data_IF_695179776206
#
_entry.id   IF_695179776206
#
_cell.length_a   1.000
_cell.length_b   1.000
_cell.length_c   1.000
_cell.angle_alpha   90.00
_cell.angle_beta   90.00
_cell.angle_gamma   90.00
#
_symmetry.space_group_name_H-M   'P 1'
#
loop_
_entity.id
_entity.type
_entity.pdbx_description
1 polymer ?
#
# COMPACT_ATOMS: atom_id res chain seq x y z
N UNK A 1 -19.68 3.59 13.18
CA UNK A 1 -19.79 5.01 14.13
C UNK A 1 -19.44 5.55 14.54
N UNK A 2 -18.50 6.65 15.23
CA UNK A 2 -18.34 7.11 16.22
C UNK A 2 -18.90 8.96 15.89
N UNK A 3 -20.11 8.69 16.97
CA UNK A 3 -20.58 10.25 17.32
C UNK A 3 -19.67 11.26 17.90
N UNK A 4 -18.89 12.31 17.74
CA UNK A 4 -18.22 13.35 17.93
C UNK A 4 -19.07 14.48 18.74
N UNK A 5 -20.17 14.54 18.64
CA UNK A 5 -21.07 15.71 19.14
C UNK A 5 -21.01 16.79 18.20
N UNK A 6 -21.82 17.92 18.89
CA UNK A 6 -22.19 18.72 17.30
C UNK A 6 -22.07 18.69 15.78
N UNK A 7 -22.80 17.40 15.69
CA UNK A 7 -22.73 16.69 13.98
C UNK A 7 -21.79 16.30 13.37
N UNK A 8 -20.60 16.13 14.14
CA UNK A 8 -19.33 15.67 13.78
C UNK A 8 -19.44 13.98 13.87
N UNK A 9 -19.10 13.32 12.88
CA UNK A 9 -19.37 11.70 12.99
C UNK A 9 -18.18 11.57 12.22
N UNK A 10 -17.95 10.24 12.57
CA UNK A 10 -16.52 9.32 12.24
C UNK A 10 -17.00 7.75 11.23
N UNK A 11 -16.93 6.99 10.25
CA UNK A 11 -16.97 6.05 9.95
C UNK A 11 -15.81 5.50 9.74
N UNK A 12 -15.76 3.73 10.33
CA UNK A 12 -14.60 3.37 9.94
C UNK A 12 -15.21 2.10 9.16
N UNK A 13 -14.52 1.84 8.01
CA UNK A 13 -14.98 0.42 6.80
C UNK A 13 -14.04 -0.49 6.86
N UNK A 14 -14.35 -1.89 6.56
CA UNK A 14 -13.07 -2.49 5.93
C UNK A 14 -12.51 -3.11 7.61
N UNK A 15 -13.59 -3.34 8.45
CA UNK A 15 -12.63 -4.10 9.28
C UNK A 15 -12.64 -5.54 9.25
N UNK A 16 -11.37 -6.42 10.07
CA UNK A 16 -11.74 -7.70 9.97
C UNK A 16 -12.96 -8.45 10.63
N UNK A 17 -12.98 -8.95 10.20
CA UNK A 17 -14.50 -10.00 10.53
C UNK A 17 -14.45 -10.24 11.98
N UNK A 18 -15.32 -10.29 12.86
CA UNK A 18 -15.04 -10.61 14.49
C UNK A 18 -13.73 -9.88 14.90
N UNK A 19 -13.55 -8.60 14.61
CA UNK A 19 -12.41 -7.74 15.31
C UNK A 19 -12.34 -6.85 15.86
N UNK A 20 -13.66 -6.52 16.08
CA UNK A 20 -14.79 -4.95 16.85
C UNK A 20 -14.20 -5.80 18.15
N UNK A 21 -13.90 -4.09 18.95
CA UNK A 21 -13.70 -4.13 20.44
C UNK A 21 -14.50 -3.50 21.20
N UNK A 22 -15.56 -3.15 20.45
CA UNK A 22 -16.23 -1.84 20.47
C UNK A 22 -17.64 -2.31 20.44
N UNK A 23 -18.68 -1.61 21.82
CA UNK A 23 -20.27 -1.86 21.37
C UNK A 23 -20.98 -0.61 20.87
N UNK A 24 -22.37 -0.91 20.23
CA UNK A 24 -22.88 -0.20 19.85
C UNK A 24 -23.28 1.15 21.44
N UNK A 25 -23.16 2.15 21.87
CA UNK A 25 -23.55 3.45 22.45
C UNK A 25 -22.20 3.24 23.58
N UNK A 26 -20.99 2.32 23.43
CA UNK A 26 -20.06 2.80 23.89
C UNK A 26 -19.47 4.31 23.81
N UNK A 27 -18.79 4.33 24.94
CA UNK A 27 -17.91 5.69 24.66
C UNK A 27 -17.14 5.27 24.44
N UNK A 28 -15.94 6.34 23.59
CA UNK A 28 -14.78 5.78 23.14
C UNK A 28 -13.35 7.10 23.17
N UNK A 29 -12.42 6.66 23.37
CA UNK A 29 -11.65 8.17 23.58
C UNK A 29 -10.49 8.01 22.62
N UNK A 30 -9.95 9.07 22.41
CA UNK A 30 -8.66 9.03 21.61
C UNK A 30 -7.58 7.72 21.79
N UNK A 31 -7.75 7.23 20.66
CA UNK A 31 -6.47 6.00 20.67
C UNK A 31 -7.23 4.56 21.51
N UNK A 32 -8.25 4.79 21.34
CA UNK A 32 -9.16 3.53 21.85
C UNK A 32 -9.03 2.62 20.80
N UNK A 33 -8.55 1.43 20.81
CA UNK A 33 -8.40 0.18 19.67
C UNK A 33 -10.14 -0.24 19.26
N UNK A 34 -10.24 0.12 18.06
CA UNK A 34 -11.53 -0.07 17.61
C UNK A 34 -11.98 -1.44 17.19
N UNK A 35 -10.62 -2.12 16.75
CA UNK A 35 -10.44 -3.52 15.94
C UNK A 35 -9.45 -3.58 14.80
N UNK A 36 -9.40 -4.63 13.94
CA UNK A 36 -8.44 -4.72 13.63
C UNK A 36 -8.51 -4.47 11.77
N UNK A 37 -7.85 -3.98 10.69
CA UNK A 37 -7.56 -3.18 9.18
C UNK A 37 -8.42 -5.08 8.74
N UNK A 38 -9.38 -5.28 7.80
CA UNK A 38 -9.37 -6.25 6.93
C UNK A 38 -9.97 -6.03 5.96
N UNK A 39 -10.91 -7.06 5.24
CA UNK A 39 -11.44 -7.24 4.26
C UNK A 39 -13.10 -7.00 4.34
N UNK A 40 -13.94 -7.01 5.07
CA UNK A 40 -15.64 -6.87 5.59
C UNK A 40 -15.82 -6.04 4.69
N UNK A 41 -16.67 -6.52 3.81
CA UNK A 41 -17.90 -5.27 2.86
C UNK A 41 -17.40 -5.31 1.32
N UNK A 42 -17.71 -4.44 0.34
CA UNK A 42 -17.31 -4.30 -0.94
C UNK A 42 -15.56 -3.69 -0.71
N UNK A 43 -14.45 -4.37 -0.70
CA UNK A 43 -12.96 -4.34 -0.94
C UNK A 43 -12.20 -4.80 -1.53
N UNK A 44 -10.91 -4.75 -2.21
CA UNK A 44 -10.46 -5.79 -2.92
C UNK A 44 -8.76 -5.65 -2.09
N UNK A 45 -8.74 -5.26 -1.20
CA UNK A 45 -7.57 -5.21 -0.30
C UNK A 45 -7.75 -4.69 1.23
N UNK A 46 -6.74 -5.22 1.65
CA UNK A 46 -6.89 -4.67 3.57
C UNK A 46 -6.87 -2.97 3.69
N UNK A 47 -7.45 -2.27 4.40
CA UNK A 47 -7.53 -0.91 4.57
C UNK A 47 -8.54 -0.14 4.90
N UNK A 48 -8.06 0.86 6.04
CA UNK A 48 -9.22 1.51 6.47
C UNK A 48 -9.80 2.51 5.45
N UNK A 49 -11.11 2.81 5.37
CA UNK A 49 -11.59 3.67 5.17
C UNK A 49 -12.56 4.32 6.02
N UNK A 50 -11.89 5.23 6.29
CA UNK A 50 -12.47 6.66 6.89
C UNK A 50 -13.50 7.41 5.99
N UNK A 51 -14.76 7.85 6.63
CA UNK A 51 -15.44 8.80 5.80
C UNK A 51 -15.83 9.89 7.59
N UNK A 52 -15.40 10.47 6.86
CA UNK A 52 -16.25 12.15 8.08
C UNK A 52 -17.37 12.62 7.30
N UNK A 53 -17.90 12.96 8.35
CA UNK A 53 -19.33 14.01 8.19
C UNK A 53 -19.70 14.94 8.82
N UNK A 54 -20.39 16.02 8.95
CA UNK A 54 -20.65 16.87 9.50
C UNK A 54 -21.93 17.29 9.21
N UNK A 55 -23.40 17.44 10.11
CA UNK A 55 -24.61 17.28 10.07
C UNK A 55 -24.88 16.75 8.70
N UNK A 56 -24.75 15.22 8.67
CA UNK A 56 -24.70 14.86 7.70
C UNK A 56 -23.89 14.66 6.66
N UNK A 57 -23.58 15.79 5.74
CA UNK A 57 -22.40 15.96 4.90
C UNK A 57 -21.20 15.50 4.83
N UNK A 58 -21.02 14.75 3.86
CA UNK A 58 -19.31 13.95 3.83
C UNK A 58 -18.31 15.43 3.57
N UNK A 59 -17.29 15.40 4.43
CA UNK A 59 -15.97 16.00 4.51
C UNK A 59 -14.80 15.50 4.11
N UNK A 60 -14.22 16.18 3.35
CA UNK A 60 -12.96 16.11 3.41
C UNK A 60 -11.74 16.28 4.64
N UNK A 61 -11.41 15.54 4.56
CA UNK A 61 -10.61 15.47 6.01
C UNK A 61 -9.43 16.27 6.10
N UNK A 62 -8.65 16.43 4.39
CA UNK A 62 -7.46 16.78 3.97
C UNK A 62 -7.63 18.71 4.14
N UNK A 63 -9.04 18.67 3.09
CA UNK A 63 -9.19 20.20 2.66
C UNK A 63 -10.05 20.95 3.71
N UNK A 64 -11.25 19.94 5.02
CA UNK A 64 -11.98 20.22 5.52
C UNK A 64 -13.37 20.49 4.80
N UNK A 65 -13.32 20.75 3.05
CA UNK A 65 -14.29 20.78 2.08
C UNK A 65 -15.27 19.70 2.35
N UNK A 66 -16.68 20.30 1.58
CA UNK A 66 -17.54 19.00 0.97
C UNK A 66 -17.47 18.96 0.05
N UNK A 67 -18.07 18.20 -0.41
CA UNK A 67 -17.46 17.06 -2.03
C UNK A 67 -18.20 17.58 -3.12
N UNK A 68 -18.79 18.91 -2.88
CA UNK A 68 -19.27 19.94 -4.11
C UNK A 68 -18.23 20.65 -4.14
N UNK A 69 -16.83 20.68 -4.03
CA UNK A 69 -16.06 21.98 -3.56
C UNK A 69 -15.10 21.48 -4.99
N UNK A 70 -14.51 21.73 -5.46
CA UNK A 70 -13.83 21.41 -6.58
C UNK A 70 -11.93 21.12 -6.54
N UNK A 71 -11.75 20.15 -6.91
CA UNK A 71 -10.01 19.69 -6.90
C UNK A 71 -9.40 20.52 -6.38
N UNK A 72 -8.53 20.41 -5.67
CA UNK A 72 -7.30 21.39 -5.32
C UNK A 72 -7.65 22.67 -4.93
N UNK A 73 -9.18 23.11 -4.59
CA UNK A 73 -9.67 23.99 -3.42
C UNK A 73 -8.46 24.00 -2.07
N UNK A 74 -8.29 24.94 -1.89
CA UNK A 74 -7.29 25.43 -0.55
C UNK A 74 -8.24 24.98 0.17
N UNK A 75 -8.01 24.52 1.67
CA UNK A 75 -8.81 24.37 2.77
C UNK A 75 -8.24 24.37 4.08
N UNK A 76 -8.56 24.14 4.74
CA UNK A 76 -8.00 23.63 6.24
C UNK A 76 -8.30 22.55 6.47
N UNK A 77 -7.13 21.04 6.53
CA UNK A 77 -7.18 19.86 7.00
C UNK A 77 -7.60 20.10 8.12
N UNK A 78 -8.38 18.90 8.26
CA UNK A 78 -8.56 18.75 10.24
C UNK A 78 -8.33 17.47 10.75
N UNK A 79 -6.87 17.26 10.47
CA UNK A 79 -5.56 16.59 10.83
C UNK A 79 -5.17 17.83 12.20
N UNK A 80 -4.81 17.23 13.22
CA UNK A 80 -3.93 18.10 14.46
C UNK A 80 -2.43 17.21 13.56
N UNK A 81 -2.03 16.94 13.18
CA UNK A 81 -0.66 16.09 13.07
C UNK A 81 -0.76 16.37 11.85
N UNK A 82 -0.04 17.52 11.29
CA UNK A 82 0.62 17.85 10.11
C UNK A 82 1.26 17.09 9.48
N UNK A 83 1.60 15.46 9.68
CA UNK A 83 2.62 15.29 9.46
C UNK A 83 1.95 14.11 8.80
N UNK A 84 0.38 13.99 8.87
CA UNK A 84 -0.70 13.42 7.99
C UNK A 84 -1.03 14.30 6.56
N UNK A 85 0.06 14.06 5.24
CA UNK A 85 -0.14 14.37 4.22
C UNK A 85 -0.81 13.61 3.26
N UNK A 86 -1.31 14.30 2.28
CA UNK A 86 -2.24 13.27 1.11
C UNK A 86 -1.29 12.75 0.25
N UNK A 87 -1.32 11.85 0.13
CA UNK A 87 -0.19 10.41 -0.49
C UNK A 87 -1.12 10.00 -1.89
N UNK A 88 -0.50 10.80 -3.26
CA UNK A 88 -1.69 10.40 -4.31
C UNK A 88 -1.28 9.10 -4.69
N UNK A 89 -0.35 8.60 -4.38
CA UNK A 89 0.81 7.33 -4.65
C UNK A 89 1.15 6.96 -3.89
N UNK A 90 1.12 5.50 -3.15
CA UNK A 90 2.62 4.89 -2.63
C UNK A 90 2.60 3.06 -2.86
N UNK A 91 4.03 2.89 -2.84
CA UNK A 91 4.00 1.32 -2.75
C UNK A 91 3.92 0.83 -1.22
N UNK A 92 3.09 0.49 -0.53
CA UNK A 92 2.76 0.06 0.45
C UNK A 92 3.16 -1.42 0.70
N UNK A 93 3.48 -1.97 -0.02
CA UNK A 93 4.00 -3.68 0.18
C UNK A 93 4.61 -4.08 -1.16
N UNK A 94 5.80 -4.75 -0.47
CA UNK A 94 7.03 -5.08 -1.44
C UNK A 94 7.84 -6.55 -0.71
N UNK A 95 8.11 -7.22 -1.79
CA UNK A 95 8.73 -8.76 -1.45
C UNK A 95 8.96 -9.64 -2.39
N UNK A 96 10.00 -10.59 -2.00
CA UNK A 96 10.42 -11.56 -2.90
C UNK A 96 9.42 -12.76 -2.81
N UNK A 97 9.29 -13.50 -3.72
CA UNK A 97 8.44 -15.20 -4.52
C UNK A 97 9.62 -15.85 -5.07
N UNK A 98 9.54 -17.29 -4.55
CA UNK A 98 10.01 -18.05 -5.52
C UNK A 98 9.64 -18.02 -6.67
N UNK A 99 9.05 -18.25 -7.01
CA UNK A 99 8.00 -18.27 -8.83
C UNK A 99 7.41 -16.75 -8.56
N UNK A 100 6.21 -16.92 -9.62
CA UNK A 100 5.18 -15.89 -10.26
C UNK A 100 4.17 -15.81 -8.86
N UNK A 101 4.37 -14.67 -8.21
CA UNK A 101 3.40 -14.10 -7.03
C UNK A 101 1.85 -14.20 -7.09
N UNK A 102 1.16 -14.87 -6.66
CA UNK A 102 0.08 -15.18 -6.16
C UNK A 102 -0.46 -13.42 -5.91
N UNK A 103 -0.67 -12.96 -6.45
CA UNK A 103 -1.51 -11.41 -5.89
C UNK A 103 -2.68 -11.57 -4.87
N UNK A 104 -3.40 -12.27 -5.29
CA UNK A 104 -4.64 -12.41 -4.35
C UNK A 104 -3.86 -12.86 -2.81
N UNK A 105 -3.28 -14.21 -2.37
CA UNK A 105 -2.58 -14.66 -1.35
C UNK A 105 -1.95 -13.12 -0.87
N UNK A 106 -1.08 -12.54 -1.55
CA UNK A 106 -0.12 -11.63 -0.78
C UNK A 106 -1.44 -10.52 -0.20
N UNK A 107 -2.47 -10.08 -1.14
CA UNK A 107 -3.10 -8.65 -0.40
C UNK A 107 -4.28 -9.73 0.69
N UNK A 108 -4.22 -11.14 0.89
CA UNK A 108 -5.13 -11.70 1.92
C UNK A 108 -4.28 -11.74 3.37
N UNK A 109 -2.62 -11.07 2.89
CA UNK A 109 -1.43 -11.08 4.05
C UNK A 109 -0.57 -12.50 3.90
N UNK A 110 -0.46 -12.78 2.91
CA UNK A 110 0.45 -14.36 3.04
C UNK A 110 1.78 -13.09 2.77
N UNK A 111 3.04 -13.02 3.73
CA UNK A 111 4.11 -12.41 3.88
C UNK A 111 5.16 -12.98 2.82
N UNK A 112 5.68 -11.60 2.86
CA UNK A 112 6.97 -12.10 1.38
C UNK A 112 7.79 -13.27 1.82
N UNK A 113 8.07 -13.86 0.97
CA UNK A 113 9.48 -15.19 1.38
C UNK A 113 10.91 -14.45 1.85
N UNK A 114 11.16 -14.67 3.18
CA UNK A 114 12.32 -14.02 3.89
C UNK A 114 13.32 -14.74 3.27
N UNK A 115 12.93 -16.17 3.33
CA UNK A 115 14.56 -17.05 3.08
C UNK A 115 13.87 -18.05 2.13
N UNK A 116 14.49 -18.37 1.21
CA UNK A 116 14.21 -19.31 -0.35
C UNK A 116 15.31 -20.97 -0.19
N UNK A 117 14.61 -21.40 -0.86
CA UNK A 117 16.23 -22.63 -0.98
C UNK A 117 16.85 -22.51 -1.96
N UNK A 118 18.41 -22.89 -2.01
CA UNK A 118 19.10 -22.47 -3.14
C UNK A 118 18.87 -23.08 -4.89
N UNK A 119 17.32 -23.89 -4.73
CA UNK A 119 16.79 -24.57 -5.76
C UNK A 119 15.82 -24.37 -6.28
N UNK A 120 15.46 -22.45 -5.58
CA UNK A 120 14.49 -22.03 -6.13
C UNK A 120 14.19 -21.95 -7.63
N UNK A 121 13.25 -22.08 -8.18
CA UNK A 121 12.57 -21.91 -9.70
C UNK A 121 13.08 -20.42 -10.13
N UNK A 122 12.81 -19.79 -9.30
CA UNK A 122 12.91 -18.07 -9.72
C UNK A 122 13.18 -17.49 -8.28
N UNK A 123 14.24 -15.88 -8.72
CA UNK A 123 13.53 -15.30 -8.13
C UNK A 123 13.14 -14.25 -7.98
N UNK A 124 12.08 -13.44 -7.80
CA UNK A 124 11.19 -12.51 -8.37
C UNK A 124 10.80 -11.38 -7.08
N UNK A 125 11.06 -10.39 -7.49
CA UNK A 125 10.92 -9.12 -6.55
C UNK A 125 9.45 -8.25 -6.94
N UNK A 126 8.76 -8.17 -6.09
CA UNK A 126 7.40 -8.03 -6.38
C UNK A 126 6.60 -6.17 -5.64
N UNK A 127 6.02 -6.11 -6.08
CA UNK A 127 5.24 -4.32 -5.32
C UNK A 127 4.08 -4.52 -5.78
N UNK A 128 3.05 -4.38 -4.53
CA UNK A 128 1.84 -3.72 -4.71
C UNK A 128 1.56 -2.15 -4.15
N UNK A 129 0.95 -1.49 -4.81
CA UNK A 129 0.83 0.25 -4.87
C UNK A 129 -0.41 0.77 -5.53
N UNK A 130 -0.85 1.64 -4.94
CA UNK A 130 -2.16 2.46 -5.55
C UNK A 130 -1.50 4.13 -6.16
N UNK A 131 -2.66 4.10 -7.47
CA UNK A 131 -2.88 5.77 -7.44
C UNK A 131 -1.66 5.67 -8.62
N UNK A 132 -1.32 4.36 -9.43
CA UNK A 132 -0.19 5.23 -10.61
C UNK A 132 -1.51 5.25 -11.26
N UNK A 133 -0.50 6.12 -12.32
CA UNK A 133 -0.69 6.91 -14.09
C UNK A 133 -0.44 6.21 -15.05
N UNK A 134 -1.06 5.94 -16.10
CA UNK A 134 -0.12 6.11 -17.58
C UNK A 134 0.98 6.80 -17.35
N UNK A 135 2.28 6.30 -17.80
CA UNK A 135 3.31 6.87 -18.07
C UNK A 135 4.19 6.74 -16.91
N UNK A 136 3.75 6.34 -15.54
CA UNK A 136 4.38 5.97 -14.41
C UNK A 136 5.55 5.30 -14.31
N UNK A 137 6.38 4.97 -14.04
CA UNK A 137 7.90 3.96 -14.22
C UNK A 137 7.99 3.38 -12.87
N UNK A 138 8.17 1.82 -13.24
CA UNK A 138 8.36 1.50 -12.02
C UNK A 138 10.09 0.55 -12.71
N UNK A 139 11.36 1.10 -11.64
CA UNK A 139 12.52 0.11 -11.80
C UNK A 139 12.50 -0.73 -10.67
N UNK A 140 13.26 -2.09 -10.93
CA UNK A 140 12.93 -2.89 -10.21
C UNK A 140 14.55 -3.52 -9.89
N UNK A 141 15.53 -3.60 -9.02
CA UNK A 141 16.79 -3.78 -9.02
C UNK A 141 16.51 -4.56 -7.80
N UNK A 142 17.52 -5.69 -7.99
CA UNK A 142 17.80 -6.80 -7.26
C UNK A 142 20.04 -6.77 -7.36
N UNK A 143 20.11 -6.76 -6.33
CA UNK A 143 21.74 -6.78 -5.92
C UNK A 143 22.22 -8.08 -5.14
N UNK A 144 22.61 -9.37 -5.45
CA UNK A 144 23.23 -10.59 -5.22
C UNK A 144 23.83 -10.54 -3.98
N UNK A 145 24.18 -11.57 -3.39
CA UNK A 145 25.30 -11.30 -2.14
C UNK A 145 26.88 -10.52 -2.12
N UNK A 146 27.04 -10.92 -3.36
CA UNK A 146 28.33 -10.44 -3.97
C UNK A 146 28.77 -8.85 -4.28
N UNK A 147 27.43 -8.50 -3.84
CA UNK A 147 26.94 -6.68 -4.26
C UNK A 147 26.80 -6.30 -6.13
N UNK A 148 26.66 -7.40 -5.99
CA UNK A 148 26.79 -7.49 -7.99
C UNK A 148 25.18 -6.98 -7.96
N UNK A 149 25.00 -6.26 -9.44
CA UNK A 149 23.70 -6.25 -9.67
C UNK A 149 23.00 -7.41 -10.79
N UNK A 150 22.11 -8.18 -9.88
CA UNK A 150 21.31 -9.07 -11.30
C UNK A 150 20.33 -9.13 -11.04
N UNK A 151 19.33 -8.25 -11.37
CA UNK A 151 18.01 -7.90 -11.81
C UNK A 151 18.23 -6.04 -12.22
N UNK A 152 18.28 -6.04 -13.18
CA UNK A 152 18.07 -4.22 -13.73
C UNK A 152 16.38 -4.38 -14.13
N UNK A 153 15.29 -3.67 -14.21
CA UNK A 153 14.46 -3.66 -15.04
C UNK A 153 13.47 -2.73 -14.89
N UNK A 154 13.22 -2.14 -15.85
CA UNK A 154 12.33 -1.17 -16.27
C UNK A 154 10.95 -1.64 -16.72
N UNK A 155 9.86 -1.18 -16.38
CA UNK A 155 8.66 -1.52 -16.59
C UNK A 155 7.73 0.30 -16.18
N UNK A 156 7.15 0.63 -18.06
CA UNK A 156 6.57 2.01 -17.79
C UNK A 156 4.99 1.72 -17.79
N UNK A 157 3.88 2.23 -17.30
CA UNK A 157 2.51 1.66 -17.01
C UNK A 157 1.85 2.20 -18.29
N UNK A 158 1.03 1.15 -18.68
CA UNK A 158 0.36 1.94 -20.25
C UNK A 158 -1.20 2.38 -19.66
N UNK A 159 -1.72 2.77 -18.35
CA UNK A 159 -2.85 3.00 -17.89
C UNK A 159 -2.90 3.66 -16.41
N UNK A 160 -3.77 4.39 -16.10
CA UNK A 160 -4.11 4.75 -14.95
C UNK A 160 -5.25 3.77 -14.11
N UNK A 161 -4.99 3.37 -13.05
CA UNK A 161 -5.08 2.72 -12.07
C UNK A 161 -5.13 2.76 -10.66
N UNK A 162 -6.21 2.67 -10.11
CA UNK A 162 -6.34 3.21 -8.85
C UNK A 162 -5.47 2.05 -7.95
N UNK A 163 -4.75 0.77 -8.22
CA UNK A 163 -4.56 0.19 -7.77
C UNK A 163 -3.75 -1.22 -8.67
N UNK A 164 -2.25 -0.98 -8.53
CA UNK A 164 -1.23 -1.96 -9.42
C UNK A 164 -0.36 -2.88 -8.46
N UNK A 165 -0.50 -4.47 -9.03
CA UNK A 165 0.46 -4.98 -8.68
C UNK A 165 1.64 -5.39 -9.93
N UNK A 166 2.60 -5.42 -9.87
CA UNK A 166 3.88 -5.52 -10.95
C UNK A 166 5.02 -6.59 -10.33
N UNK A 167 5.80 -6.65 -11.16
CA UNK A 167 6.63 -7.55 -10.69
C UNK A 167 7.86 -7.92 -11.70
N UNK A 168 9.14 -8.31 -11.64
CA UNK A 168 10.20 -8.33 -12.10
C UNK A 168 10.65 -9.56 -11.50
N UNK A 169 11.79 -10.40 -12.23
CA UNK A 169 12.70 -11.63 -11.85
C UNK A 169 13.16 -12.13 -12.44
N UNK A 170 13.92 -13.20 -12.14
CA UNK A 170 15.13 -14.22 -13.08
C UNK A 170 14.58 -15.73 -12.86
N UNK A 171 15.12 -16.20 -13.87
CA UNK A 171 14.78 -18.06 -13.64
C UNK A 171 16.33 -18.30 -13.18
N UNK A 172 16.06 -18.94 -11.87
CA UNK A 172 17.08 -20.08 -11.54
C UNK A 172 18.39 -20.18 -12.55
N UNK A 173 19.53 -19.55 -12.52
CA UNK A 173 21.16 -19.76 -13.03
C UNK A 173 21.08 -21.33 -12.92
N UNK A 174 21.93 -21.67 -14.23
CA UNK A 174 22.26 -23.09 -14.37
C UNK A 174 23.24 -23.12 -13.34
N UNK A 175 24.12 -22.64 -12.84
CA UNK A 175 25.15 -22.63 -11.59
C UNK A 175 24.23 -22.70 -9.97
N UNK A 176 22.95 -22.19 -10.43
CA UNK A 176 21.86 -22.30 -9.47
C UNK A 176 22.32 -20.55 -8.68
N UNK A 177 21.62 -20.64 -7.25
CA UNK A 177 21.84 -19.36 -6.85
C UNK A 177 22.97 -19.25 -5.41
N UNK A 178 23.69 -18.23 -5.89
CA UNK A 178 24.86 -17.79 -4.49
C UNK A 178 23.63 -17.59 -3.15
N UNK A 179 24.65 -18.58 -2.37
CA UNK A 179 23.99 -18.23 -0.96
C UNK A 179 24.74 -17.09 -0.29
N UNK A 180 23.40 -16.62 0.65
CA UNK A 180 23.61 -15.07 1.30
C UNK A 180 22.50 -14.16 1.21
N UNK A 181 22.40 -13.12 1.36
CA UNK A 181 21.41 -11.58 1.20
C UNK A 181 21.53 -11.02 -0.35
N UNK A 182 20.13 -11.49 -0.54
CA UNK A 182 19.50 -10.61 -1.59
C UNK A 182 19.25 -9.04 -0.76
N UNK A 183 19.00 -8.02 -1.75
CA UNK A 183 18.75 -6.68 -1.81
C UNK A 183 17.70 -6.18 -3.02
N UNK A 184 16.54 -6.48 -2.87
CA UNK A 184 15.49 -5.68 -3.91
C UNK A 184 15.22 -4.52 -3.45
N UNK A 185 15.31 -3.40 -4.63
CA UNK A 185 15.27 -1.75 -4.39
C UNK A 185 13.88 -2.15 -5.48
N UNK A 186 12.94 -1.16 -5.18
CA UNK A 186 11.52 -0.75 -6.01
C UNK A 186 11.66 0.62 -6.37
N UNK A 187 11.78 1.33 -7.50
CA UNK A 187 11.63 2.78 -7.40
C UNK A 187 10.45 2.87 -8.47
N UNK A 188 9.39 4.18 -7.87
CA UNK A 188 8.61 4.75 -8.66
C UNK A 188 8.92 5.96 -8.71
N UNK A 189 8.79 6.38 -10.23
CA UNK A 189 9.04 7.65 -10.57
C UNK A 189 7.50 8.29 -11.41
N UNK A 190 6.82 9.26 -11.27
CA UNK A 190 5.78 9.96 -11.72
C UNK A 190 6.42 11.22 -12.72
N UNK A 191 7.01 11.50 -13.86
CA UNK A 191 7.08 12.42 -14.38
C UNK A 191 8.35 12.71 -14.69
N UNK A 192 8.59 14.29 -13.98
CA UNK A 192 10.38 14.46 -13.42
C UNK A 192 10.35 14.69 -11.99
N UNK A 193 9.16 14.82 -11.32
CA UNK A 193 9.30 14.55 -9.62
C UNK A 193 9.37 13.66 -8.80
N UNK A 194 8.05 13.52 -7.93
CA UNK A 194 8.31 12.35 -6.97
C UNK A 194 9.11 11.03 -7.72
N UNK A 195 10.13 10.74 -6.51
CA UNK A 195 10.76 9.04 -6.65
C UNK A 195 10.75 8.54 -5.20
N UNK A 196 9.19 7.81 -4.89
CA UNK A 196 9.57 6.65 -4.20
C UNK A 196 10.39 5.44 -4.42
N UNK A 197 11.24 5.07 -3.18
CA UNK A 197 12.02 3.96 -3.02
C UNK A 197 11.66 3.01 -2.39
N UNK A 198 11.38 1.70 -2.06
CA UNK A 198 11.10 0.57 -0.95
C UNK A 198 12.14 -0.70 -1.27
N UNK A 199 12.51 -0.64 -0.03
CA UNK A 199 13.42 -2.10 0.00
C UNK A 199 12.59 -2.92 0.77
N UNK A 200 13.25 -4.05 0.37
CA UNK A 200 13.40 -5.12 1.06
C UNK A 200 14.28 -6.53 0.78
N UNK A 201 14.71 -6.90 2.01
CA UNK A 201 15.86 -8.39 2.17
C UNK A 201 15.29 -9.37 1.17
N UNK A 202 16.29 -10.13 0.87
CA UNK A 202 15.82 -12.00 1.50
C UNK A 202 17.39 -12.43 1.54
#
# INVERSE_FOLDING_TARGET
VIDHGNGWETQYCHMKHNSLQVKAGQRVERGSRLGLIGLSGKTEFPHVHLTVRHDGHVIDPFTGGTQDVACGTPGRALWRDPAVGYEEVALYNVGFAASEPFVDAIRQGQPSEVAMPLDAPALVLWVDLFGVQEQDVLEFRITGPDGQLVLDRGLQLDRTQARHFAYAGLRRPRTGWAAGLYNGDVTFRRGQGATEVRRTRH
#
